data_IF_071064599530
#
_entry.id   IF_071064599530
#
_cell.length_a   1.000
_cell.length_b   1.000
_cell.length_c   1.000
_cell.angle_alpha   90.00
_cell.angle_beta   90.00
_cell.angle_gamma   90.00
#
_symmetry.space_group_name_H-M   'P 1'
#
loop_
_entity.id
_entity.type
_entity.pdbx_description
1 polymer ?
#
# COMPACT_ATOMS: atom_id res chain seq x y z
N UNK A 1 -9.58 -18.03 11.41
CA UNK A 1 -10.06 -16.65 10.59
C UNK A 1 -8.83 -15.95 10.54
N UNK A 2 -8.68 -15.48 9.44
CA UNK A 2 -7.99 -14.07 9.49
C UNK A 2 -9.11 -12.93 10.00
N UNK A 3 -7.63 -12.45 10.84
CA UNK A 3 -8.27 -10.98 12.14
C UNK A 3 -8.06 -10.00 11.42
N UNK A 4 -7.34 -9.92 10.30
CA UNK A 4 -7.18 -8.60 9.63
C UNK A 4 -6.27 -7.91 10.74
N UNK A 5 -5.12 -8.90 11.30
CA UNK A 5 -4.62 -8.03 12.15
C UNK A 5 -2.86 -8.08 11.61
N UNK A 6 -2.28 -7.00 11.16
CA UNK A 6 -1.02 -6.44 10.44
C UNK A 6 -0.25 -5.23 11.30
N UNK A 7 0.46 -4.87 10.34
CA UNK A 7 1.41 -3.71 11.12
C UNK A 7 1.72 -2.76 9.51
N UNK A 8 1.17 -1.42 10.22
CA UNK A 8 1.39 -0.29 8.76
C UNK A 8 3.43 0.18 9.25
N UNK A 9 3.85 -0.54 8.38
CA UNK A 9 5.53 -0.58 8.49
C UNK A 9 6.39 0.18 7.36
N UNK A 10 5.27 -0.56 5.89
CA UNK A 10 5.65 0.13 5.22
C UNK A 10 5.16 1.41 4.29
N UNK A 11 6.04 2.33 3.98
CA UNK A 11 5.84 3.88 3.65
C UNK A 11 6.02 4.01 1.97
N UNK A 12 5.42 5.35 1.36
CA UNK A 12 5.99 5.54 0.26
C UNK A 12 5.95 7.50 0.71
N UNK A 13 6.94 7.77 1.10
CA UNK A 13 6.92 9.32 1.78
C UNK A 13 8.19 10.53 0.41
N UNK A 14 7.18 11.10 0.21
CA UNK A 14 7.32 12.16 -0.85
C UNK A 14 7.60 13.70 -0.26
N UNK A 15 8.10 14.78 -1.20
CA UNK A 15 8.05 16.01 -0.87
C UNK A 15 6.78 16.61 -0.98
N UNK A 16 7.17 17.63 -0.61
CA UNK A 16 5.57 18.49 -1.31
C UNK A 16 5.06 18.38 -2.69
N UNK A 17 6.40 18.83 -3.67
CA UNK A 17 5.95 18.99 -4.89
C UNK A 17 5.46 17.58 -5.21
N UNK A 18 5.96 16.81 -5.11
CA UNK A 18 5.51 15.48 -5.65
C UNK A 18 4.31 14.38 -5.12
N UNK A 19 4.22 15.20 -3.26
CA UNK A 19 3.29 14.51 -2.88
C UNK A 19 1.98 15.54 -3.05
N UNK A 20 2.08 16.41 -3.94
CA UNK A 20 0.71 17.30 -4.13
C UNK A 20 0.08 16.29 -5.82
N UNK A 21 0.71 16.09 -6.62
CA UNK A 21 0.58 14.80 -7.72
C UNK A 21 -0.10 13.38 -7.14
N UNK A 22 -0.40 13.26 -5.89
CA UNK A 22 -0.79 11.85 -5.65
C UNK A 22 -2.29 11.92 -5.80
N UNK A 23 -2.48 11.20 -6.46
CA UNK A 23 -4.49 10.87 -6.78
C UNK A 23 -4.58 9.98 -6.12
N UNK A 24 -4.03 8.77 -6.12
CA UNK A 24 -3.98 7.69 -4.78
C UNK A 24 -3.67 7.55 -4.00
N UNK A 25 -3.51 6.39 -2.98
CA UNK A 25 -2.39 6.10 -1.69
C UNK A 25 -3.04 4.51 -1.25
N UNK A 26 -2.72 3.68 -1.33
CA UNK A 26 -3.64 2.51 -1.56
C UNK A 26 -2.40 1.66 -0.54
N UNK A 27 -3.26 0.31 -0.07
CA UNK A 27 -2.75 -0.93 0.34
C UNK A 27 -3.10 -1.92 -0.72
N UNK A 28 -2.60 -2.55 -1.45
CA UNK A 28 -2.86 -3.51 -2.55
C UNK A 28 -2.68 -5.30 -1.74
N UNK A 29 -4.10 -5.37 -1.24
CA UNK A 29 -4.09 -6.88 -0.54
C UNK A 29 -4.53 -7.50 -1.31
N UNK A 30 -3.89 -9.17 -0.71
CA UNK A 30 -4.48 -9.81 -2.10
C UNK A 30 -5.90 -10.15 -1.43
N UNK A 31 -6.56 -11.01 -2.48
CA UNK A 31 -8.10 -11.55 -2.05
C UNK A 31 -8.03 -11.91 -0.72
N UNK A 32 -7.30 -12.74 -0.65
CA UNK A 32 -7.44 -14.29 0.50
C UNK A 32 -5.55 -14.32 0.85
N UNK A 33 -5.83 -14.86 1.91
CA UNK A 33 -4.76 -15.46 2.56
C UNK A 33 -3.81 -16.70 1.35
N UNK A 34 -4.77 -17.48 0.99
CA UNK A 34 -3.75 -18.74 -0.36
C UNK A 34 -3.22 -17.58 -1.26
N UNK A 35 -3.79 -16.51 -1.79
CA UNK A 35 -3.21 -15.79 -3.30
C UNK A 35 -2.08 -14.91 -2.26
N UNK A 36 -1.79 -14.81 -1.26
CA UNK A 36 -0.49 -14.08 -0.59
C UNK A 36 0.63 -14.34 -1.45
N UNK A 37 1.43 -13.67 -1.94
CA UNK A 37 3.07 -14.48 -2.48
C UNK A 37 3.94 -13.93 -1.06
N UNK A 38 3.69 -12.38 -0.71
CA UNK A 38 4.84 -12.11 0.38
C UNK A 38 3.98 -11.84 1.75
N UNK A 39 4.48 -11.91 3.31
CA UNK A 39 4.18 -11.45 4.25
C UNK A 39 3.63 -10.01 4.64
N UNK A 40 4.36 -9.24 3.69
CA UNK A 40 3.95 -7.67 3.38
C UNK A 40 3.38 -7.34 2.21
N UNK A 41 2.18 -6.18 2.02
CA UNK A 41 1.61 -5.92 1.17
C UNK A 41 1.64 -5.05 0.43
N UNK A 42 1.90 -4.75 -0.93
CA UNK A 42 2.47 -3.51 -1.48
C UNK A 42 1.79 -2.32 -1.26
N UNK A 43 2.15 -1.06 -1.00
CA UNK A 43 1.55 0.04 -1.04
C UNK A 43 1.84 0.82 -2.16
N UNK A 44 0.87 1.02 -3.01
CA UNK A 44 0.70 1.19 -4.27
C UNK A 44 -0.02 3.19 -4.37
N UNK A 45 0.66 4.05 -4.69
CA UNK A 45 0.53 5.51 -5.06
C UNK A 45 0.62 6.26 -6.58
N UNK A 46 -0.74 6.35 -6.63
CA UNK A 46 -0.72 6.93 -8.70
C UNK A 46 -0.45 8.51 -8.45
N UNK A 47 0.78 8.70 -9.18
CA UNK A 47 0.73 10.01 -9.37
C UNK A 47 0.64 10.95 -10.69
N UNK A 48 -0.59 11.76 -11.02
CA UNK A 48 -0.39 12.73 -11.81
C UNK A 48 0.88 13.51 -12.07
N UNK A 49 1.02 13.18 -13.06
CA UNK A 49 2.55 13.28 -13.54
C UNK A 49 2.75 14.08 -15.20
#
# INVERSE_FOLDING_TARGET
>A
MDTGAGWRIDYAIANPGLAALATTAEVDLAPTYAERWSDHSPVVVDLDL
#
